data_IF_991503094714
#
_entry.id   IF_991503094714
#
_cell.length_a   1.000
_cell.length_b   1.000
_cell.length_c   1.000
_cell.angle_alpha   90.00
_cell.angle_beta   90.00
_cell.angle_gamma   90.00
#
_symmetry.space_group_name_H-M   'P 1'
#
loop_
_entity.id
_entity.type
_entity.pdbx_description
1 polymer ?
#
# COMPACT_ATOMS: atom_id res chain seq x y z
N UNK A 1 12.92 1.09 -10.10
CA UNK A 1 13.30 2.13 -8.39
C UNK A 1 13.10 1.22 -7.71
N UNK A 2 13.68 0.84 -6.84
CA UNK A 2 13.33 0.20 -5.80
C UNK A 2 13.22 1.26 -4.53
N UNK A 3 11.99 1.14 -3.34
CA UNK A 3 11.90 1.74 -1.95
C UNK A 3 11.75 0.95 -0.98
N UNK A 4 12.34 1.59 0.11
CA UNK A 4 13.03 0.58 1.45
C UNK A 4 12.70 1.70 2.56
N UNK A 5 11.92 0.96 3.69
CA UNK A 5 11.58 1.78 4.89
C UNK A 5 11.44 0.62 5.72
N UNK A 6 12.50 1.16 7.01
CA UNK A 6 12.80 -0.19 8.00
C UNK A 6 11.57 0.15 8.81
N UNK A 7 10.38 -0.24 9.46
CA UNK A 7 10.02 -0.49 10.65
C UNK A 7 9.83 -1.21 11.50
N UNK A 8 10.04 -1.24 12.96
CA UNK A 8 10.05 -2.12 14.04
C UNK A 8 9.17 -2.89 14.27
N UNK A 9 7.69 -2.52 13.48
CA UNK A 9 6.43 -3.19 13.94
C UNK A 9 5.83 -3.28 12.39
N UNK A 10 4.73 -4.78 12.41
CA UNK A 10 4.33 -4.73 11.20
C UNK A 10 3.05 -4.65 11.12
N UNK A 11 2.34 -3.67 10.68
CA UNK A 11 0.89 -3.17 10.99
C UNK A 11 0.70 -2.38 9.57
N UNK A 12 -0.55 -2.72 9.36
CA UNK A 12 -0.77 -1.70 8.73
C UNK A 12 -1.09 -0.41 8.46
N UNK A 13 -1.00 0.95 9.60
CA UNK A 13 -0.40 2.12 9.45
C UNK A 13 1.01 2.00 8.66
N UNK A 14 2.11 1.31 8.90
CA UNK A 14 3.28 1.10 8.83
C UNK A 14 3.42 1.21 6.97
N UNK A 15 2.42 0.64 6.33
CA UNK A 15 2.36 0.26 4.98
C UNK A 15 1.22 1.37 4.40
N UNK A 16 0.48 2.11 5.12
CA UNK A 16 0.22 2.98 4.39
C UNK A 16 1.12 4.35 4.18
N UNK A 17 2.06 4.88 5.55
CA UNK A 17 3.09 5.60 5.86
C UNK A 17 4.08 5.33 4.84
N UNK A 18 4.21 4.34 4.22
CA UNK A 18 5.19 4.08 3.30
C UNK A 18 5.05 4.62 1.91
N UNK A 19 3.66 4.23 1.76
CA UNK A 19 3.49 4.68 0.39
C UNK A 19 3.38 6.26 0.46
N UNK A 20 2.69 6.93 1.02
CA UNK A 20 2.63 8.05 1.47
C UNK A 20 4.24 8.81 1.49
N UNK A 21 4.74 8.39 2.57
CA UNK A 21 6.68 9.34 2.46
C UNK A 21 7.33 8.87 1.02
N UNK A 22 7.44 7.88 0.42
CA UNK A 22 8.13 7.25 -0.19
C UNK A 22 8.11 6.75 -1.84
N UNK A 23 6.37 6.60 -1.75
CA UNK A 23 6.19 5.44 -3.15
C UNK A 23 5.41 6.89 -4.18
N UNK A 24 4.03 7.47 -3.77
CA UNK A 24 3.79 8.52 -4.38
C UNK A 24 4.02 9.73 -4.54
N UNK A 25 5.25 10.40 -3.89
CA UNK A 25 5.26 11.44 -4.36
C UNK A 25 6.45 11.29 -5.33
N UNK A 26 7.15 9.76 -5.39
CA UNK A 26 8.07 9.73 -6.55
C UNK A 26 7.54 9.55 -7.52
N UNK A 27 6.61 9.19 -7.68
CA UNK A 27 5.33 8.63 -8.77
C UNK A 27 4.73 9.92 -9.60
N UNK A 28 4.74 11.40 -8.39
CA UNK A 28 4.02 12.16 -8.69
C UNK A 28 4.75 13.25 -9.06
N UNK A 29 5.88 13.05 -8.78
CA UNK A 29 7.13 14.01 -9.25
C UNK A 29 7.51 13.75 -10.94
N UNK A 30 7.15 12.76 -10.96
CA UNK A 30 7.41 12.36 -12.86
C UNK A 30 5.96 12.28 -13.44
N UNK A 31 4.89 12.66 -12.81
CA UNK A 31 3.85 12.73 -13.10
C UNK A 31 2.55 11.87 -13.45
N UNK A 32 3.01 10.65 -13.10
CA UNK A 32 2.44 9.38 -13.56
C UNK A 32 1.89 8.81 -11.93
N UNK A 33 0.78 8.94 -11.98
CA UNK A 33 -0.26 8.34 -11.62
C UNK A 33 -0.49 6.69 -11.23
N UNK A 34 -0.62 6.70 -9.36
CA UNK A 34 -0.33 5.37 -9.55
C UNK A 34 -1.60 4.24 -9.02
N UNK A 35 -2.22 3.93 -10.07
CA UNK A 35 -4.36 3.41 -10.16
C UNK A 35 -3.78 2.06 -9.10
N UNK A 36 -2.84 1.14 -9.35
CA UNK A 36 -3.30 0.38 -8.62
C UNK A 36 -1.69 -0.44 -7.95
N UNK A 37 -1.95 -1.22 -6.71
CA UNK A 37 -1.01 -1.82 -6.06
C UNK A 37 -1.24 -3.48 -5.54
N UNK A 38 -0.39 -3.82 -6.15
CA UNK A 38 -0.13 -5.83 -6.04
C UNK A 38 0.58 -5.89 -4.83
N UNK A 39 -0.15 -6.79 -3.55
CA UNK A 39 0.56 -6.95 -2.45
C UNK A 39 0.48 -8.83 -2.42
N UNK A 40 0.98 -9.40 -1.31
CA UNK A 40 0.99 -10.47 -0.95
C UNK A 40 -0.66 -10.24 -0.02
N UNK A 41 -0.77 -11.32 0.36
CA UNK A 41 -1.99 -11.58 1.63
C UNK A 41 -1.76 -11.46 2.91
N UNK A 42 -0.90 -10.98 3.57
CA UNK A 42 0.14 -10.60 4.60
C UNK A 42 -1.19 -9.99 5.42
N UNK A 43 -1.49 -9.54 6.74
CA UNK A 43 -2.17 -8.63 7.78
C UNK A 43 -1.94 -7.41 7.38
N UNK A 44 -0.87 -6.87 6.94
CA UNK A 44 -0.33 -5.70 7.44
C UNK A 44 -1.50 -5.02 5.70
N UNK A 45 -1.19 -5.64 4.54
CA UNK A 45 -2.46 -5.35 3.56
C UNK A 45 -3.36 -6.01 3.58
N UNK A 46 -3.90 -7.11 4.68
CA UNK A 46 -5.25 -7.34 4.21
C UNK A 46 -6.23 -7.24 5.64
N UNK A 47 -7.39 -6.74 5.29
CA UNK A 47 -8.48 -6.81 6.44
C UNK A 47 -9.25 -6.01 5.58
N UNK A 48 -10.27 -6.23 6.86
CA UNK A 48 -11.75 -5.40 7.22
C UNK A 48 -11.75 -3.93 6.52
N UNK A 49 -12.35 -3.18 5.56
CA UNK A 49 -12.27 -2.15 5.20
C UNK A 49 -12.35 -0.82 6.24
N UNK A 50 -13.61 -1.02 6.95
CA UNK A 50 -13.37 0.28 8.20
C UNK A 50 -12.61 -0.19 8.98
N UNK A 51 -11.63 -1.14 9.24
CA UNK A 51 -10.43 -1.43 10.48
C UNK A 51 -9.39 -0.77 10.15
N UNK A 52 -9.05 -1.31 8.79
CA UNK A 52 -7.86 -1.47 8.36
C UNK A 52 -6.98 0.10 7.47
N UNK A 53 -6.11 0.57 8.30
CA UNK A 53 -5.24 1.45 7.78
C UNK A 53 -5.13 2.23 6.54
N UNK A 54 -4.66 1.01 6.05
CA UNK A 54 -3.51 1.01 4.61
C UNK A 54 -4.69 0.56 3.93
N UNK A 55 -5.88 -0.05 3.84
CA UNK A 55 -7.15 0.03 2.89
C UNK A 55 -8.14 0.92 3.17
N UNK A 56 -8.25 1.72 4.29
CA UNK A 56 -8.51 3.34 3.98
C UNK A 56 -7.57 4.22 3.41
N UNK A 57 -6.58 4.33 3.63
CA UNK A 57 -5.13 4.54 2.87
C UNK A 57 -6.00 4.63 1.37
N UNK A 58 -5.47 3.25 0.73
CA UNK A 58 -6.17 3.27 -1.20
C UNK A 58 -7.27 3.90 -1.38
N UNK A 59 -8.12 3.44 -0.30
CA UNK A 59 -9.22 3.70 -1.22
C UNK A 59 -9.86 5.48 -1.46
N UNK A 60 -9.28 6.27 -0.30
CA UNK A 60 -9.32 7.66 -0.15
C UNK A 60 -8.21 8.23 -1.44
N UNK A 61 -7.08 7.27 -1.67
CA UNK A 61 -6.31 7.71 -2.77
C UNK A 61 -6.83 7.30 -4.14
N UNK A 62 -8.01 6.47 -4.11
CA UNK A 62 -8.29 6.39 -5.04
C UNK A 62 -7.53 4.93 -6.03
N UNK A 63 -6.84 4.42 -5.45
CA UNK A 63 -5.90 3.49 -5.58
C UNK A 63 -6.50 1.80 -5.57
N UNK A 64 -6.22 1.21 -6.55
CA UNK A 64 -6.71 -0.35 -6.53
C UNK A 64 -6.53 -1.06 -5.65
N UNK A 65 -6.68 -1.71 -5.03
CA UNK A 65 -5.71 -3.11 -4.42
C UNK A 65 -5.96 -4.64 -4.90
N UNK A 66 -4.62 -4.79 -5.44
CA UNK A 66 -4.59 -6.45 -5.94
C UNK A 66 -4.18 -7.12 -4.92
N UNK A 67 -4.19 -8.25 -4.96
CA UNK A 67 -3.47 -9.67 -4.12
C UNK A 67 -3.13 -10.89 -5.15
N UNK A 68 -2.12 -11.25 -4.67
CA UNK A 68 -1.39 -12.60 -5.04
C UNK A 68 -2.57 -13.54 -5.31
N UNK A 69 -2.86 -14.12 -6.30
CA UNK A 69 -3.49 -15.48 -6.14
C UNK A 69 -2.82 -16.92 -5.77
N UNK A 70 -3.58 -17.46 -4.84
CA UNK A 70 -2.35 -19.06 -4.16
C UNK A 70 -3.15 -19.82 -5.19
N UNK A 71 -1.70 -20.39 -5.97
CA UNK A 71 -1.86 -21.72 -6.38
C UNK A 71 -2.10 -22.39 -5.68
N UNK A 72 -3.08 -23.38 -5.35
CA UNK A 72 -3.13 -24.98 -4.63
C UNK A 72 -2.86 -25.15 -6.19
#
# INVERSE_FOLDING_TARGET
>A
MAHCKLYTTKTPITTADFLNDRVLPFYASHDLPVLRILTNRGTEYCGELKQHDYRLYLSVNEIKHTKTKTRK
#
